data_IF_219775120979
#
_entry.id   IF_219775120979
#
_cell.length_a   1.000
_cell.length_b   1.000
_cell.length_c   1.000
_cell.angle_alpha   90.00
_cell.angle_beta   90.00
_cell.angle_gamma   90.00
#
_symmetry.space_group_name_H-M   'P 1'
#
loop_
_entity.id
_entity.type
_entity.pdbx_description
1 polymer ?
#
# COMPACT_ATOMS: atom_id res chain seq x y z
N UNK A 1 -1.82 -36.05 -9.11
CA UNK A 1 -0.83 -35.19 -8.38
C UNK A 1 -0.05 -35.53 -6.91
N UNK A 2 1.09 -35.24 -6.86
CA UNK A 2 2.49 -35.89 -5.72
C UNK A 2 1.39 -34.88 -4.31
N UNK A 3 1.42 -35.82 -3.25
CA UNK A 3 0.14 -34.93 -2.31
C UNK A 3 1.31 -33.91 -1.75
N UNK A 4 2.66 -33.87 -1.67
CA UNK A 4 3.61 -32.48 -0.54
C UNK A 4 3.15 -31.45 -1.63
N UNK A 5 3.45 -31.80 -3.20
CA UNK A 5 3.18 -30.15 -4.21
C UNK A 5 1.82 -29.87 -3.91
N UNK A 6 0.76 -30.52 -3.91
CA UNK A 6 -0.34 -30.09 -3.42
C UNK A 6 -0.49 -29.31 -2.12
N UNK A 7 0.31 -30.01 -0.96
CA UNK A 7 0.39 -29.30 0.39
C UNK A 7 1.06 -27.78 0.21
N UNK A 8 2.46 -28.31 -0.12
CA UNK A 8 2.33 -27.21 -0.48
C UNK A 8 2.26 -25.77 -1.43
N UNK A 9 1.59 -25.91 -2.35
CA UNK A 9 0.75 -25.06 -3.07
C UNK A 9 -0.25 -24.83 -2.90
N UNK A 10 -0.79 -25.25 -1.69
CA UNK A 10 -1.98 -24.47 -0.69
C UNK A 10 -1.05 -23.52 0.15
N UNK A 11 -0.03 -23.98 0.97
CA UNK A 11 0.41 -23.37 2.00
C UNK A 11 1.39 -22.14 1.17
N UNK A 12 1.80 -22.08 0.21
CA UNK A 12 2.06 -20.92 -0.71
C UNK A 12 1.30 -19.73 -0.87
N UNK A 13 -0.64 -20.36 -1.76
CA UNK A 13 -0.95 -19.10 -1.83
C UNK A 13 -1.44 -18.56 -0.82
N UNK A 14 -1.66 -19.63 0.36
CA UNK A 14 -1.99 -18.73 1.79
C UNK A 14 -1.10 -18.15 2.37
N UNK A 15 0.34 -18.69 2.38
CA UNK A 15 1.80 -17.05 2.50
C UNK A 15 1.34 -16.00 1.65
N UNK A 16 0.95 -16.26 0.65
CA UNK A 16 1.46 -14.82 -0.85
C UNK A 16 0.17 -14.13 -0.19
N UNK A 17 -1.35 -14.75 0.06
CA UNK A 17 -2.24 -13.74 0.63
C UNK A 17 -1.72 -12.85 1.80
N UNK A 18 -1.05 -13.54 2.30
CA UNK A 18 -0.75 -13.07 3.72
C UNK A 18 0.29 -12.12 4.30
N UNK A 19 1.34 -12.49 3.29
CA UNK A 19 2.57 -11.26 2.64
C UNK A 19 1.81 -10.61 2.31
N UNK A 20 1.19 -9.99 1.19
CA UNK A 20 0.24 -9.36 0.10
C UNK A 20 -0.16 -8.03 1.84
N UNK A 21 -1.07 -8.93 2.34
CA UNK A 21 -1.70 -8.07 3.31
C UNK A 21 -1.01 -7.30 4.32
N UNK A 22 -0.03 -8.37 4.91
CA UNK A 22 1.76 -7.36 5.66
C UNK A 22 2.19 -6.46 4.78
N UNK A 23 1.87 -6.70 3.96
CA UNK A 23 2.92 -5.30 2.64
C UNK A 23 2.16 -4.33 2.09
N UNK A 24 0.94 -4.55 2.37
CA UNK A 24 -0.26 -3.09 2.25
C UNK A 24 -0.33 -2.32 3.66
N UNK A 25 -0.41 -3.26 4.75
CA UNK A 25 -0.67 -2.71 6.03
C UNK A 25 0.72 -1.69 6.68
N UNK A 26 2.04 -2.15 6.54
CA UNK A 26 3.29 -1.58 6.78
C UNK A 26 3.61 -0.57 5.79
N UNK A 27 3.12 -0.77 4.21
CA UNK A 27 3.31 0.68 3.42
C UNK A 27 2.28 1.89 3.97
N UNK A 28 1.78 1.71 4.85
CA UNK A 28 0.85 2.83 5.31
C UNK A 28 1.40 3.00 6.67
N UNK A 29 2.23 2.58 7.51
CA UNK A 29 2.78 3.17 8.50
C UNK A 29 4.16 3.59 8.20
N UNK A 30 4.78 2.93 7.23
CA UNK A 30 6.46 3.59 6.82
C UNK A 30 6.13 5.27 6.04
N UNK A 31 5.04 4.99 5.25
CA UNK A 31 4.68 6.69 4.23
C UNK A 31 4.11 7.43 5.65
N UNK A 32 3.21 7.21 6.70
CA UNK A 32 3.26 7.93 7.94
C UNK A 32 4.26 8.34 8.49
N UNK A 33 5.54 7.58 8.61
CA UNK A 33 6.65 7.72 8.94
C UNK A 33 6.66 7.48 10.64
N UNK A 34 6.06 6.76 10.79
CA UNK A 34 5.51 6.02 12.57
C UNK A 34 4.98 4.66 12.61
N UNK A 35 5.95 3.80 13.12
CA UNK A 35 5.20 2.58 13.36
C UNK A 35 3.88 2.48 14.89
N UNK A 36 3.02 2.55 15.05
CA UNK A 36 2.25 2.13 15.73
C UNK A 36 2.69 0.53 16.35
N UNK A 37 2.45 0.27 17.95
CA UNK A 37 2.84 -0.39 19.24
C UNK A 37 2.51 -2.16 18.21
N UNK A 38 1.31 -1.71 17.64
CA UNK A 38 0.72 -3.07 17.26
C UNK A 38 2.14 -3.67 16.09
N UNK A 39 3.00 -2.98 15.17
CA UNK A 39 4.10 -3.42 14.57
C UNK A 39 4.94 -4.04 14.78
N UNK A 40 5.11 -4.55 16.49
CA UNK A 40 5.88 -5.50 16.56
C UNK A 40 5.38 -7.02 16.06
N UNK A 41 3.86 -6.85 16.42
CA UNK A 41 3.64 -8.31 16.36
C UNK A 41 3.45 -8.35 14.86
N UNK A 42 3.61 -8.04 13.78
CA UNK A 42 3.49 -7.90 12.56
C UNK A 42 4.94 -8.02 12.12
N UNK A 43 5.98 -7.52 12.59
CA UNK A 43 6.90 -7.90 12.19
C UNK A 43 7.50 -9.40 13.13
N UNK A 44 6.93 -9.71 13.82
CA UNK A 44 7.21 -11.26 14.43
C UNK A 44 6.82 -12.08 13.48
N UNK A 45 5.34 -11.89 13.12
CA UNK A 45 4.70 -12.43 11.86
C UNK A 45 5.51 -12.60 10.45
N UNK A 46 5.88 -11.47 10.00
CA UNK A 46 7.14 -12.07 8.82
C UNK A 46 8.33 -12.40 8.92
N UNK A 47 8.73 -12.03 10.11
CA UNK A 47 10.03 -13.26 10.57
C UNK A 47 9.68 -14.80 10.80
N UNK A 48 8.54 -15.08 10.98
CA UNK A 48 7.60 -16.72 11.53
C UNK A 48 7.14 -16.93 9.85
N UNK A 49 6.76 -15.93 9.13
CA UNK A 49 6.41 -16.60 7.70
C UNK A 49 7.94 -16.63 6.83
N UNK A 50 8.68 -15.98 7.05
CA UNK A 50 9.67 -16.23 6.30
C UNK A 50 10.54 -17.72 6.61
N UNK A 51 10.83 -17.74 7.74
CA UNK A 51 11.63 -18.88 8.71
C UNK A 51 10.49 -20.14 8.15
N UNK A 52 9.02 -19.89 8.35
CA UNK A 52 8.60 -21.38 8.08
C UNK A 52 8.31 -22.05 6.18
N UNK A 53 8.56 -20.38 5.69
CA UNK A 53 8.71 -20.95 4.11
C UNK A 53 9.85 -20.99 3.54
N UNK A 54 11.00 -21.10 4.42
CA UNK A 54 11.96 -21.52 3.93
C UNK A 54 12.04 -23.42 4.45
N UNK A 55 11.86 -23.85 5.80
CA UNK A 55 11.86 -24.99 5.95
C UNK A 55 10.96 -25.93 4.84
N UNK A 56 9.58 -24.94 4.37
CA UNK A 56 9.15 -25.75 3.40
C UNK A 56 9.12 -26.15 1.83
N UNK A 57 10.16 -25.13 1.65
CA UNK A 57 10.79 -25.66 0.69
C UNK A 57 11.89 -26.44 0.46
N UNK A 58 12.51 -26.39 1.84
CA UNK A 58 13.86 -27.01 1.85
C UNK A 58 12.75 -28.75 1.88
N UNK A 59 12.08 -28.85 2.51
CA UNK A 59 10.75 -30.33 2.67
C UNK A 59 10.32 -30.38 1.07
N UNK A 60 9.76 -29.55 0.60
CA UNK A 60 10.18 -30.19 -1.01
C UNK A 60 10.84 -30.38 -2.07
N UNK A 61 11.80 -29.47 -2.14
CA UNK A 61 13.39 -29.64 -2.46
C UNK A 61 13.57 -31.19 -2.55
N UNK A 62 13.40 -31.34 -0.92
CA UNK A 62 14.06 -33.08 -0.51
C UNK A 62 12.94 -34.17 -1.28
N UNK A 63 11.72 -33.83 -1.49
CA UNK A 63 11.08 -34.43 -2.59
C UNK A 63 11.86 -36.40 -3.57
N UNK A 64 12.01 -37.07 -3.11
CA UNK A 64 12.59 -38.25 -3.41
C UNK A 64 12.14 -38.86 -5.31
N UNK A 65 12.49 -37.93 -6.28
CA UNK A 65 11.35 -38.33 -7.70
C UNK A 65 11.86 -39.82 -7.91
N UNK A 66 12.85 -40.81 -7.70
CA UNK A 66 12.64 -42.13 -7.56
C UNK A 66 11.47 -43.34 -7.04
N UNK A 67 11.54 -42.65 -5.75
CA UNK A 67 10.21 -43.39 -4.92
C UNK A 67 8.78 -42.24 -5.43
N UNK A 68 8.61 -42.31 -6.58
CA UNK A 68 7.33 -41.12 -7.09
C UNK A 68 6.09 -42.58 -7.24
N UNK A 69 5.22 -42.77 -7.03
CA UNK A 69 4.29 -44.22 -7.46
C UNK A 69 3.32 -43.25 -8.65
N UNK A 70 3.01 -43.89 -9.57
CA UNK A 70 2.33 -43.69 -10.68
C UNK A 70 1.21 -42.64 -10.63
N UNK A 71 0.48 -42.89 -9.63
CA UNK A 71 -0.67 -42.57 -9.40
C UNK A 71 -0.04 -40.95 -9.07
N UNK A 72 0.59 -40.52 -8.68
CA UNK A 72 1.49 -39.26 -8.21
C UNK A 72 1.15 -38.23 -9.36
N UNK A 73 1.41 -39.32 -10.68
CA UNK A 73 1.56 -38.07 -11.92
C UNK A 73 3.30 -38.66 -12.54
N UNK A 74 3.60 -38.29 -13.55
CA UNK A 74 4.97 -38.53 -14.20
C UNK A 74 6.09 -37.76 -13.68
N UNK A 75 6.91 -38.26 -13.42
CA UNK A 75 8.14 -37.66 -12.75
C UNK A 75 8.87 -36.24 -13.47
N UNK A 76 8.49 -35.92 -15.06
CA UNK A 76 8.62 -34.50 -15.51
C UNK A 76 7.92 -33.85 -14.90
N UNK A 77 6.47 -33.82 -14.63
CA UNK A 77 5.45 -33.20 -14.19
C UNK A 77 5.89 -32.44 -12.63
N UNK A 78 6.18 -33.86 -11.94
CA UNK A 78 6.60 -33.45 -10.57
C UNK A 78 7.18 -32.60 -10.24
N UNK A 79 8.58 -32.79 -11.04
CA UNK A 79 9.86 -31.97 -11.30
C UNK A 79 9.40 -30.15 -11.32
N UNK A 80 8.65 -30.37 -12.62
CA UNK A 80 8.68 -29.08 -13.14
C UNK A 80 7.14 -28.14 -11.85
N UNK A 81 6.20 -29.05 -11.82
CA UNK A 81 5.04 -28.32 -10.45
C UNK A 81 6.56 -27.93 -9.18
N UNK A 82 7.63 -28.99 -8.57
CA UNK A 82 8.42 -28.41 -7.56
C UNK A 82 9.18 -27.43 -8.06
N UNK A 83 9.86 -27.21 -9.08
CA UNK A 83 10.80 -25.96 -9.20
C UNK A 83 9.80 -24.46 -9.25
N UNK A 84 8.77 -24.72 -10.02
CA UNK A 84 7.55 -23.78 -9.94
C UNK A 84 7.03 -22.80 -8.88
N UNK A 85 7.09 -23.97 -7.85
CA UNK A 85 6.11 -23.45 -7.00
C UNK A 85 7.62 -23.25 -5.91
N UNK A 86 9.04 -23.67 -5.87
CA UNK A 86 9.87 -22.97 -5.23
C UNK A 86 10.45 -21.72 -5.50
N UNK A 87 10.43 -21.56 -6.94
CA UNK A 87 10.24 -20.12 -7.61
C UNK A 87 9.44 -19.18 -7.10
N UNK A 88 8.41 -19.43 -7.03
CA UNK A 88 6.86 -18.56 -6.46
C UNK A 88 7.61 -18.61 -5.13
N UNK A 89 7.50 -19.68 -4.28
CA UNK A 89 8.30 -19.20 -3.07
C UNK A 89 9.15 -18.51 -3.03
N UNK A 90 10.16 -18.43 -2.94
CA UNK A 90 11.31 -17.40 -3.42
C UNK A 90 11.47 -16.04 -3.45
N UNK A 91 10.17 -15.65 -4.46
CA UNK A 91 9.72 -14.66 -4.65
C UNK A 91 9.28 -13.76 -3.38
N UNK A 92 8.12 -15.00 -2.97
CA UNK A 92 7.75 -14.75 -1.47
C UNK A 92 8.68 -13.97 -0.68
N UNK A 93 9.54 -14.81 -0.19
CA UNK A 93 10.33 -14.42 0.38
C UNK A 93 11.48 -13.66 0.13
N UNK A 94 11.66 -13.13 -1.05
CA UNK A 94 12.73 -11.99 -1.00
C UNK A 94 11.47 -10.39 -0.65
N UNK A 95 10.06 -10.75 -1.09
CA UNK A 95 9.00 -9.95 -0.22
C UNK A 95 9.11 -9.19 1.45
N UNK A 96 9.16 -10.78 1.98
CA UNK A 96 8.79 -10.41 3.20
C UNK A 96 10.45 -9.82 3.36
N UNK A 97 11.53 -10.45 3.27
CA UNK A 97 12.75 -9.81 3.35
C UNK A 97 12.97 -8.67 3.44
N UNK A 98 12.46 -7.99 2.50
CA UNK A 98 12.48 -6.77 1.97
C UNK A 98 11.72 -6.27 2.82
N UNK A 99 10.19 -6.27 3.22
CA UNK A 99 9.26 -5.80 3.92
C UNK A 99 9.99 -5.74 5.99
N UNK A 100 10.74 -7.01 5.76
CA UNK A 100 11.62 -6.67 7.50
C UNK A 100 12.41 -5.99 7.35
N UNK A 101 13.40 -5.88 6.04
CA UNK A 101 14.66 -4.53 6.26
C UNK A 101 14.45 -3.03 6.48
N UNK A 102 12.85 -2.68 5.57
CA UNK A 102 12.49 -1.44 5.80
C UNK A 102 11.76 -1.16 7.29
N UNK A 103 11.46 -2.42 8.04
CA UNK A 103 10.87 -1.98 8.95
C UNK A 103 12.24 -1.99 10.28
N UNK A 104 13.03 -2.66 10.36
CA UNK A 104 13.92 -3.05 11.28
C UNK A 104 14.51 -1.78 11.88
N UNK A 105 14.93 -0.71 11.50
CA UNK A 105 15.61 0.44 11.94
C UNK A 105 14.76 1.05 12.88
N UNK A 106 13.47 0.78 12.34
CA UNK A 106 11.52 1.28 12.86
C UNK A 106 11.51 0.48 14.41
N UNK A 107 11.41 -0.76 14.02
CA UNK A 107 11.45 -1.61 14.86
C UNK A 107 12.88 -1.98 16.54
N UNK A 108 13.70 -1.24 16.11
CA UNK A 108 14.76 -0.80 16.94
C UNK A 108 14.76 0.34 18.23
N UNK A 109 14.26 0.92 17.15
CA UNK A 109 13.73 2.79 18.11
C UNK A 109 12.49 2.45 18.85
N UNK A 110 11.74 1.50 18.55
CA UNK A 110 10.04 1.23 18.90
C UNK A 110 10.76 0.27 19.74
N UNK A 111 11.20 -0.50 19.72
CA UNK A 111 11.92 -1.61 21.32
C UNK A 111 12.24 -0.80 22.43
N UNK A 112 14.01 -0.04 21.88
CA UNK A 112 14.34 1.02 22.63
C UNK A 112 13.17 2.25 23.70
N UNK A 113 12.64 2.75 22.72
CA UNK A 113 11.70 3.72 23.51
C UNK A 113 10.82 2.47 24.43
N UNK A 114 10.19 1.42 24.47
CA UNK A 114 9.92 0.60 25.47
C UNK A 114 10.45 0.35 26.75
N UNK A 115 11.70 -0.32 26.23
CA UNK A 115 12.29 -0.36 27.25
C UNK A 115 12.92 0.97 27.88
N UNK A 116 13.02 2.14 27.58
CA UNK A 116 13.26 3.44 28.05
C UNK A 116 12.04 3.84 29.09
N UNK A 117 10.65 3.38 28.46
CA UNK A 117 9.69 3.86 29.33
C UNK A 117 8.89 2.78 30.25
N UNK A 118 9.63 1.41 30.24
CA UNK A 118 9.48 0.21 31.43
C UNK A 118 10.80 0.67 32.42
N UNK A 119 12.12 0.80 32.17
CA UNK A 119 12.87 1.38 33.29
C UNK A 119 12.34 2.87 33.89
N UNK A 120 11.77 4.09 33.78
CA UNK A 120 10.87 4.76 34.14
C UNK A 120 9.55 4.40 34.93
N UNK A 121 9.14 3.83 34.22
CA UNK A 121 8.13 3.25 35.21
C UNK A 121 8.29 2.35 36.75
N UNK A 122 9.99 1.62 36.16
CA UNK A 122 10.08 0.89 37.65
C UNK A 122 11.20 1.98 38.72
N UNK A 123 11.35 2.88 38.02
CA UNK A 123 11.86 4.31 39.36
C UNK A 123 11.09 5.14 39.88
N UNK A 124 9.87 5.59 39.35
CA UNK A 124 9.06 6.25 40.50
C UNK A 124 8.26 5.43 41.20
N UNK A 125 7.83 3.96 41.33
CA UNK A 125 7.53 3.60 42.66
C UNK A 125 8.45 3.60 43.79
N UNK A 126 9.77 3.25 43.65
CA UNK A 126 10.42 3.34 44.73
C UNK A 126 10.57 5.19 45.28
N UNK A 127 10.92 6.09 43.72
CA UNK A 127 10.52 7.82 44.76
C UNK A 127 9.73 8.44 45.11
N UNK A 128 8.52 7.51 44.71
CA UNK A 128 7.53 8.13 45.43
C UNK A 128 6.62 7.93 46.52
N UNK A 129 6.89 6.65 46.72
CA UNK A 129 7.14 6.36 48.17
C UNK A 129 7.87 6.89 49.29
N UNK A 130 9.27 7.16 49.14
CA UNK A 130 10.60 8.15 49.37
C UNK A 130 10.01 9.50 49.42
N UNK A 131 9.53 10.21 48.46
CA UNK A 131 8.89 11.52 48.27
C UNK A 131 7.92 12.02 49.24
N UNK A 132 6.85 11.07 48.96
CA UNK A 132 5.68 11.16 49.94
C UNK A 132 5.95 10.97 51.73
N UNK A 133 6.83 9.97 52.20
CA UNK A 133 7.34 9.99 53.45
C UNK A 133 8.14 11.31 53.90
N UNK A 134 9.21 11.89 52.83
CA UNK A 134 9.56 13.09 53.15
C UNK A 134 8.69 14.46 53.35
N UNK A 135 7.99 14.21 52.09
CA UNK A 135 7.08 15.76 52.00
C UNK A 135 5.97 15.37 52.38
N UNK A 136 4.99 14.70 52.92
CA UNK A 136 3.43 14.55 53.58
C UNK A 136 3.50 14.76 54.75
N UNK A 137 4.72 15.55 55.51
CA UNK A 137 4.48 16.58 56.56
C UNK A 137 4.23 17.93 56.30
N UNK A 138 4.64 18.05 55.00
CA UNK A 138 4.66 20.01 54.82
C UNK A 138 3.57 20.64 54.37
N UNK A 139 2.49 20.02 53.48
CA UNK A 139 1.40 20.68 52.90
C UNK A 139 0.22 20.35 53.19
N UNK A 140 -0.65 20.66 54.16
CA UNK A 140 -1.32 20.58 55.13
C UNK A 140 -2.66 22.30 54.96
N UNK A 141 -3.14 22.58 53.92
CA UNK A 141 -4.02 23.59 53.80
C UNK A 141 -3.92 24.83 53.83
N UNK A 142 -4.70 25.84 53.16
CA UNK A 142 -5.55 26.13 52.89
C UNK A 142 -6.18 27.14 51.74
N UNK A 143 -7.22 26.72 50.57
CA UNK A 143 -7.68 28.00 49.92
C UNK A 143 -7.80 29.45 49.38
N UNK A 144 -7.53 29.57 48.03
CA UNK A 144 -8.42 31.08 47.77
C UNK A 144 -8.47 31.11 46.41
N UNK A 145 -9.52 31.02 45.97
CA UNK A 145 -11.04 31.51 44.78
C UNK A 145 -9.96 32.41 43.96
N UNK A 146 -10.46 32.31 43.22
CA UNK A 146 -11.04 34.47 42.26
C UNK A 146 -11.16 33.97 40.89
N UNK A 147 -11.83 33.82 40.49
CA UNK A 147 -13.06 34.16 39.27
C UNK A 147 -12.59 35.30 39.17
N UNK A 148 -12.23 35.37 37.20
CA UNK A 148 -12.84 36.93 36.16
C UNK A 148 -12.47 36.11 34.78
N UNK A 149 -13.64 36.11 34.67
CA UNK A 149 -13.89 36.67 32.80
C UNK A 149 -15.37 37.57 32.92
N UNK A 150 -15.61 37.92 31.78
CA UNK A 150 -15.53 38.36 30.48
C UNK A 150 -15.41 39.82 29.83
N UNK A 151 -14.96 39.93 28.56
CA UNK A 151 -15.82 41.36 27.88
C UNK A 151 -15.51 41.13 26.28
N UNK A 152 -16.33 42.06 25.84
CA UNK A 152 -17.01 41.50 24.62
C UNK A 152 -16.00 42.54 23.12
N UNK A 153 -16.94 41.74 22.32
CA UNK A 153 -16.74 42.26 20.61
C UNK A 153 -17.51 43.73 20.67
N UNK A 154 -17.30 44.03 19.26
CA UNK A 154 -17.56 43.47 17.95
C UNK A 154 -16.83 44.49 16.69
N UNK A 155 -17.47 44.80 15.50
CA UNK A 155 -16.91 43.87 14.36
C UNK A 155 -16.43 45.20 13.30
N UNK A 156 -16.27 44.37 12.30
CA UNK A 156 -16.14 45.79 10.63
C UNK A 156 -16.35 45.09 9.57
N UNK A 157 -16.77 45.67 8.53
CA UNK A 157 -17.87 45.13 7.65
C UNK A 157 -16.71 44.91 6.15
N UNK A 158 -17.21 44.29 5.59
CA UNK A 158 -17.80 44.75 4.16
C UNK A 158 -16.67 45.00 3.07
N UNK A 159 -16.40 43.91 2.53
CA UNK A 159 -16.42 43.75 0.96
C UNK A 159 -16.82 43.18 -0.09
N UNK A 160 -17.57 43.95 -0.72
CA UNK A 160 -18.46 43.10 -1.88
C UNK A 160 -17.76 43.41 -3.19
N UNK A 161 -17.91 42.40 -4.54
CA UNK A 161 -17.21 41.68 -5.41
C UNK A 161 -16.95 42.03 -6.92
N UNK A 162 -15.63 41.81 -7.04
CA UNK A 162 -15.02 41.75 -8.05
C UNK A 162 -15.46 41.06 -9.55
N UNK A 163 -15.61 41.37 -10.73
CA UNK A 163 -16.38 41.66 -11.83
C UNK A 163 -15.59 39.84 -12.54
N UNK A 164 -16.35 39.11 -13.42
CA UNK A 164 -15.16 37.87 -14.02
C UNK A 164 -14.24 38.00 -15.02
N UNK A 165 -12.76 37.87 -15.04
CA UNK A 165 -12.24 38.15 -16.08
C UNK A 165 -11.72 36.44 -16.91
N UNK A 166 -11.82 37.08 -18.40
CA UNK A 166 -11.75 35.77 -18.73
C UNK A 166 -11.35 34.43 -18.67
N UNK A 167 -11.89 33.82 -19.40
CA UNK A 167 -11.35 32.31 -19.60
C UNK A 167 -9.86 32.41 -20.11
N UNK A 168 -9.18 32.12 -19.37
CA UNK A 168 -7.69 31.44 -20.00
C UNK A 168 -7.46 30.38 -19.28
N UNK A 169 -7.41 30.15 -21.30
CA UNK A 169 -6.98 28.14 -21.27
C UNK A 169 -5.99 27.94 -20.29
N UNK A 170 -5.99 27.73 -19.23
CA UNK A 170 -5.40 27.27 -17.68
C UNK A 170 -4.03 26.00 -18.48
N UNK A 171 -3.13 27.02 -18.71
CA UNK A 171 -2.21 25.57 -19.09
C UNK A 171 -1.80 24.56 -18.07
N UNK A 172 -2.63 23.35 -18.37
CA UNK A 172 -2.44 22.44 -17.89
C UNK A 172 -1.35 21.80 -17.75
N UNK A 173 -0.83 21.78 -16.64
CA UNK A 173 0.55 21.76 -16.35
C UNK A 173 1.13 19.98 -15.90
N UNK A 174 1.92 19.28 -16.28
CA UNK A 174 2.24 18.02 -15.63
C UNK A 174 2.19 17.37 -14.08
N UNK A 175 2.15 18.50 -13.11
CA UNK A 175 1.67 18.53 -12.04
C UNK A 175 0.26 18.36 -11.77
N UNK A 176 -0.49 19.39 -12.34
CA UNK A 176 -1.84 19.01 -12.31
C UNK A 176 -2.35 17.74 -12.12
N UNK A 177 -1.53 16.42 -13.57
CA UNK A 177 -1.67 15.34 -13.91
C UNK A 177 -1.18 14.56 -12.69
N UNK A 178 0.14 15.10 -12.15
CA UNK A 178 1.19 14.18 -11.05
C UNK A 178 -0.17 14.18 -9.88
N UNK A 179 -0.56 15.02 -9.38
CA UNK A 179 -1.31 15.48 -8.44
C UNK A 179 -2.43 14.78 -8.17
N UNK A 180 -3.53 15.09 -9.52
CA UNK A 180 -4.34 14.03 -9.52
C UNK A 180 -4.28 12.40 -9.31
N UNK A 181 -2.66 12.40 -10.25
CA UNK A 181 -2.86 10.43 -10.59
C UNK A 181 -2.51 10.01 -8.83
N UNK A 182 -1.33 10.91 -7.78
CA UNK A 182 -1.40 10.65 -6.65
C UNK A 182 -2.90 10.32 -5.90
N UNK A 183 -3.60 11.46 -6.10
CA UNK A 183 -5.26 11.17 -5.01
C UNK A 183 -5.70 10.42 -5.30
N UNK A 184 -5.94 9.44 -7.06
CA UNK A 184 -6.61 8.28 -7.16
C UNK A 184 -5.48 6.89 -6.90
N UNK A 185 -4.03 7.31 -6.98
CA UNK A 185 -3.05 6.19 -6.18
C UNK A 185 -3.73 5.69 -4.49
N UNK A 186 -3.74 6.63 -4.42
CA UNK A 186 -4.63 6.28 -2.73
C UNK A 186 -5.65 6.14 -2.31
N UNK A 187 -6.65 6.48 -3.36
CA UNK A 187 -7.81 5.11 -3.70
C UNK A 187 -7.73 4.12 -4.14
N UNK A 188 -6.60 4.02 -4.67
CA UNK A 188 -6.64 2.07 -5.00
C UNK A 188 -5.46 0.97 -4.03
N UNK A 189 -4.24 1.76 -3.74
CA UNK A 189 -4.16 1.28 -2.84
C UNK A 189 -3.21 0.02 -2.82
N UNK A 190 -2.67 0.23 -4.09
CA UNK A 190 -1.65 -0.61 -4.96
C UNK A 190 -0.47 0.04 -5.82
N UNK A 191 0.97 -0.49 -5.45
CA UNK A 191 1.97 0.20 -6.35
C UNK A 191 1.66 0.10 -7.87
N UNK A 192 2.18 1.04 -8.49
CA UNK A 192 1.99 1.08 -9.84
C UNK A 192 3.23 -0.10 -10.85
N UNK A 193 2.67 -0.37 -11.48
CA UNK A 193 3.02 -1.59 -11.96
C UNK A 193 4.40 -0.79 -13.27
N UNK A 194 5.88 -0.78 -13.16
CA UNK A 194 6.86 -0.28 -14.36
C UNK A 194 6.55 -0.83 -15.70
N UNK A 195 6.33 -0.53 -16.59
CA UNK A 195 6.48 -1.30 -17.57
C UNK A 195 6.61 -0.47 -18.97
N UNK A 196 6.85 -0.68 -20.38
CA UNK A 196 6.73 0.09 -21.43
C UNK A 196 5.57 0.55 -21.38
N UNK A 197 5.13 2.16 -21.83
CA UNK A 197 4.26 2.58 -22.13
C UNK A 197 3.81 1.65 -23.22
N UNK A 198 3.90 1.37 -24.42
CA UNK A 198 3.32 0.23 -25.28
C UNK A 198 3.08 -0.79 -24.84
N UNK A 199 2.77 -1.37 -23.64
CA UNK A 199 2.59 -2.43 -23.10
C UNK A 199 1.29 -2.00 -22.53
N UNK A 200 1.17 -0.93 -22.17
CA UNK A 200 0.42 -0.40 -21.20
C UNK A 200 -0.82 -0.21 -22.59
N UNK A 201 -0.76 0.28 -23.46
CA UNK A 201 -1.43 0.85 -24.70
C UNK A 201 -1.92 -0.44 -24.63
N UNK A 202 -1.26 -1.66 -25.10
CA UNK A 202 -2.02 -3.12 -25.53
C UNK A 202 -2.97 -3.42 -24.42
N UNK A 203 -2.43 -3.03 -22.97
CA UNK A 203 -3.34 -3.90 -22.06
C UNK A 203 -4.28 -3.28 -22.16
N UNK A 204 -4.78 -1.54 -22.02
CA UNK A 204 -5.81 -0.33 -21.97
C UNK A 204 -6.22 -1.30 -23.23
N UNK A 205 -5.75 -1.38 -24.39
CA UNK A 205 -7.19 -1.89 -25.71
C UNK A 205 -8.08 -2.81 -25.76
N UNK A 206 -6.67 -4.05 -24.62
CA UNK A 206 -7.69 -5.18 -24.57
C UNK A 206 -8.82 -5.65 -23.72
N UNK A 207 -8.44 -4.29 -22.71
CA UNK A 207 -9.31 -4.17 -21.78
C UNK A 207 -10.40 -4.03 -21.74
N UNK A 208 -10.18 -2.50 -22.41
CA UNK A 208 -11.42 -1.33 -23.26
C UNK A 208 -12.76 -2.32 -24.07
N UNK A 209 -11.74 -3.62 -24.62
CA UNK A 209 -12.68 -4.60 -25.93
C UNK A 209 -13.48 -5.79 -24.84
N UNK A 210 -13.70 -5.84 -23.57
CA UNK A 210 -13.78 -6.99 -22.65
C UNK A 210 -15.28 -6.41 -22.78
N UNK A 211 -17.03 -6.95 -22.66
CA UNK A 211 -17.81 -7.20 -22.88
C UNK A 211 -18.47 -6.72 -21.41
N UNK A 212 -18.00 -7.21 -20.15
CA UNK A 212 -18.38 -7.19 -18.97
C UNK A 212 -17.88 -6.45 -17.55
N UNK A 213 -17.97 -5.21 -17.99
CA UNK A 213 -17.61 -4.25 -16.37
C UNK A 213 -18.39 -4.46 -15.43
N UNK A 214 -19.39 -4.58 -15.62
CA UNK A 214 -20.60 -4.11 -14.77
C UNK A 214 -20.57 -5.52 -13.64
N UNK A 215 -20.87 -6.68 -14.57
CA UNK A 215 -20.56 -7.73 -13.33
C UNK A 215 -19.24 -8.34 -12.71
N UNK A 216 -18.06 -7.56 -13.01
CA UNK A 216 -17.11 -7.95 -12.88
C UNK A 216 -16.48 -6.80 -12.08
N UNK A 217 -16.53 -6.62 -10.82
CA UNK A 217 -15.36 -5.41 -9.93
C UNK A 217 -14.09 -5.63 -9.68
N UNK A 218 -13.66 -6.70 -10.10
CA UNK A 218 -12.41 -7.13 -10.42
C UNK A 218 -11.48 -6.26 -11.33
N UNK A 219 -12.58 -6.57 -13.07
CA UNK A 219 -12.23 -6.28 -14.33
C UNK A 219 -12.16 -4.70 -13.72
N UNK A 220 -12.98 -4.16 -13.39
CA UNK A 220 -13.24 -2.61 -12.83
C UNK A 220 -11.68 -1.93 -12.01
N UNK A 221 -11.40 -2.87 -11.42
CA UNK A 221 -9.97 -2.33 -10.30
C UNK A 221 -8.79 -2.73 -11.24
N UNK A 222 -9.32 -3.51 -12.28
CA UNK A 222 -7.58 -3.77 -12.73
C UNK A 222 -7.82 -2.61 -14.03
N UNK A 223 -8.72 -2.23 -14.72
CA UNK A 223 -8.89 -1.40 -15.50
C UNK A 223 -8.17 0.12 -14.81
N UNK A 224 -8.91 0.57 -13.98
CA UNK A 224 -8.59 1.65 -13.37
C UNK A 224 -6.91 1.49 -12.62
N UNK A 225 -6.44 0.27 -12.22
CA UNK A 225 -4.95 0.03 -12.18
C UNK A 225 -4.26 0.29 -13.51
N UNK A 226 -4.55 -0.10 -14.58
CA UNK A 226 -3.69 -0.08 -15.85
C UNK A 226 -4.02 1.33 -16.26
N UNK A 227 -5.17 2.09 -16.10
CA UNK A 227 -4.79 3.46 -16.53
C UNK A 227 -3.56 3.48 -15.90
N UNK A 228 -3.81 3.58 -13.78
CA UNK A 228 -2.93 4.73 -13.20
C UNK A 228 -1.35 4.36 -14.22
N UNK A 229 -1.22 3.20 -13.78
CA UNK A 229 0.27 2.75 -13.61
C UNK A 229 0.81 3.33 -15.57
N UNK A 230 -0.33 3.49 -16.53
CA UNK A 230 -0.59 4.15 -17.90
C UNK A 230 0.42 5.29 -18.28
N UNK A 231 -0.71 6.39 -17.57
CA UNK A 231 -0.15 8.22 -17.02
C UNK A 231 0.76 7.83 -16.42
N UNK A 232 1.13 7.31 -15.48
CA UNK A 232 2.40 7.52 -14.49
C UNK A 232 3.66 7.27 -15.68
N UNK A 233 3.72 5.98 -16.60
CA UNK A 233 4.55 5.78 -17.84
C UNK A 233 4.82 6.69 -18.51
N UNK A 234 3.79 6.87 -19.01
CA UNK A 234 3.47 8.34 -20.07
C UNK A 234 4.12 9.70 -19.01
N UNK A 235 4.14 9.80 -18.42
CA UNK A 235 4.27 11.41 -17.42
C UNK A 235 6.00 11.37 -17.25
N UNK A 236 6.84 9.83 -17.24
CA UNK A 236 7.74 9.30 -17.05
C UNK A 236 8.56 9.84 -18.44
N UNK A 237 7.90 9.80 -19.52
CA UNK A 237 8.50 9.92 -20.83
C UNK A 237 8.13 11.21 -21.18
N UNK A 238 7.96 12.13 -20.41
CA UNK A 238 8.07 13.69 -21.03
C UNK A 238 6.72 14.14 -21.89
N UNK A 239 5.61 13.63 -22.47
CA UNK A 239 4.47 13.73 -22.96
C UNK A 239 4.30 15.07 -23.51
N UNK A 240 3.85 15.46 -24.73
CA UNK A 240 3.63 16.75 -25.29
C UNK A 240 2.66 17.31 -24.50
N UNK A 241 2.50 18.62 -24.92
CA UNK A 241 1.12 19.15 -23.74
C UNK A 241 0.03 18.78 -24.40
N UNK A 242 -0.21 18.56 -25.40
CA UNK A 242 -1.52 17.95 -26.24
C UNK A 242 -2.26 16.67 -25.44
N UNK A 243 -0.85 15.51 -25.30
CA UNK A 243 -0.99 14.45 -24.57
C UNK A 243 -0.97 14.91 -23.24
N UNK A 244 -0.54 15.70 -22.44
CA UNK A 244 -0.66 15.95 -20.69
C UNK A 244 -2.21 16.13 -20.72
N UNK A 245 -2.67 17.07 -21.83
CA UNK A 245 -4.29 17.40 -21.45
C UNK A 245 -5.31 16.34 -21.71
N UNK A 246 -4.95 15.22 -22.90
CA UNK A 246 -5.63 13.76 -22.61
C UNK A 246 -5.86 12.76 -21.94
N UNK A 247 -4.53 12.99 -21.17
CA UNK A 247 -4.06 12.34 -19.73
C UNK A 247 -5.03 12.74 -18.67
N UNK A 248 -4.99 13.89 -18.44
CA UNK A 248 -5.50 14.92 -17.42
C UNK A 248 -7.14 14.34 -17.57
N UNK A 249 -7.90 14.76 -18.85
CA UNK A 249 -9.26 14.69 -19.12
C UNK A 249 -9.27 12.76 -19.02
N UNK A 250 -9.07 12.08 -19.45
CA UNK A 250 -8.95 10.74 -18.90
C UNK A 250 -9.30 10.13 -17.76
N UNK A 251 -7.97 10.77 -16.55
CA UNK A 251 -7.96 10.72 -15.01
C UNK A 251 -9.67 11.61 -14.58
N UNK A 252 -9.57 13.04 -15.06
CA UNK A 252 -10.96 13.13 -14.72
C UNK A 252 -11.96 12.49 -15.00
N UNK A 253 -12.53 11.56 -16.07
CA UNK A 253 -13.29 10.85 -16.10
C UNK A 253 -13.60 9.64 -15.36
N UNK A 254 -12.17 8.99 -14.66
CA UNK A 254 -12.07 7.82 -13.91
C UNK A 254 -12.66 8.57 -12.36
N UNK A 255 -12.05 9.85 -12.27
CA UNK A 255 -12.68 10.47 -10.84
C UNK A 255 -14.17 10.89 -10.67
N UNK A 256 -14.68 11.30 -11.75
CA UNK A 256 -16.33 11.41 -11.98
C UNK A 256 -17.15 10.37 -12.30
N UNK A 257 -16.34 8.93 -12.54
CA UNK A 257 -17.06 7.74 -12.82
C UNK A 257 -18.07 6.99 -12.24
N UNK A 258 -19.41 7.28 -12.05
CA UNK A 258 -20.43 6.78 -11.03
C UNK A 258 -20.74 5.66 -11.29
N UNK A 259 -20.71 4.72 -12.29
CA UNK A 259 -21.17 3.75 -13.45
C UNK A 259 -19.97 3.12 -13.96
N UNK A 260 -19.60 1.97 -13.83
CA UNK A 260 -18.73 1.10 -14.27
C UNK A 260 -18.73 0.45 -15.93
N UNK A 261 -20.00 1.17 -16.37
CA UNK A 261 -20.17 0.86 -17.84
C UNK A 261 -19.53 1.87 -18.96
N UNK A 262 -19.00 2.94 -18.28
CA UNK A 262 -18.63 4.31 -18.47
C UNK A 262 -16.90 3.76 -18.79
N UNK A 263 -16.22 3.05 -18.23
CA UNK A 263 -14.84 2.70 -18.09
C UNK A 263 -14.69 2.44 -19.14
N UNK A 264 -14.76 1.31 -20.18
CA UNK A 264 -14.23 0.91 -21.51
C UNK A 264 -13.85 2.49 -22.59
N UNK A 265 -14.74 2.70 -22.84
CA UNK A 265 -14.58 4.08 -23.45
C UNK A 265 -13.20 5.17 -23.19
N UNK A 266 -13.18 5.19 -21.78
CA UNK A 266 -11.84 5.87 -21.14
C UNK A 266 -10.90 5.21 -21.06
N UNK A 267 -10.73 3.55 -21.38
CA UNK A 267 -9.56 2.84 -21.32
C UNK A 267 -9.49 3.28 -22.72
N UNK A 268 -10.30 3.08 -23.75
CA UNK A 268 -10.18 3.04 -25.24
C UNK A 268 -9.30 4.55 -25.43
N UNK A 269 -9.88 5.82 -24.99
CA UNK A 269 -9.17 6.71 -25.42
C UNK A 269 -8.06 7.01 -24.58
N UNK A 270 -7.62 6.55 -23.94
CA UNK A 270 -6.38 6.69 -22.61
C UNK A 270 -5.49 6.07 -23.83
N UNK A 271 -5.63 4.92 -24.46
CA UNK A 271 -4.94 3.94 -25.14
C UNK A 271 -4.89 4.73 -26.97
N UNK A 272 -5.60 4.98 -27.10
CA UNK A 272 -5.21 6.19 -28.05
C UNK A 272 -4.42 7.52 -27.89
N UNK A 273 -4.73 7.97 -26.58
CA UNK A 273 -3.84 9.35 -26.50
C UNK A 273 -2.15 8.53 -26.29
N UNK A 274 -2.10 7.55 -25.84
CA UNK A 274 -0.90 7.02 -25.58
C UNK A 274 0.31 6.50 -27.32
N UNK A 275 -0.65 6.38 -27.98
CA UNK A 275 -0.37 6.44 -29.38
C UNK A 275 0.59 7.18 -30.21
N UNK A 276 0.48 8.72 -29.65
CA UNK A 276 1.59 9.65 -29.70
C UNK A 276 2.69 9.56 -29.29
N UNK A 277 2.59 8.85 -28.19
CA UNK A 277 3.90 8.81 -27.11
C UNK A 277 5.08 7.99 -27.32
#
# INVERSE_FOLDING_TARGET
MHPEIQRFGKLVLDNAQSANRLSLRCASWLEAGGLPDEALDDYSEVQAMAGNLHKEVECLDSIDLSALRPSWGDKATVRMSRKTLIGFAERIMSCLEGLQSRMAGHMAALKERRRAKAARQQQTPAEELSLEEKYGKRLRRPDSSGDVAPEAAPPVAGAEPEPPAAKRQRAVSAEEVAELLERLRAKTGQPLQLRPVQAFRRQLANLAALPDFVGSPQLCREGVESVLSAVNAALDARPSSEAVASLLLALQRIESLQHPSGLPSVLSDLAQALEGL
#
